data_IF_550302399424
#
_entry.id   IF_550302399424
#
_cell.length_a   1.000
_cell.length_b   1.000
_cell.length_c   1.000
_cell.angle_alpha   90.00
_cell.angle_beta   90.00
_cell.angle_gamma   90.00
#
_symmetry.space_group_name_H-M   'P 1'
#
loop_
_entity.id
_entity.type
_entity.pdbx_description
1 polymer ?
#
# COMPACT_ATOMS: atom_id res chain seq x y z
N UNK A 1 9.92 26.11 -3.03
CA UNK A 1 9.10 25.19 -3.35
C UNK A 1 7.65 25.65 -4.40
N UNK A 2 7.53 25.12 -5.70
CA UNK A 2 6.92 25.73 -6.10
C UNK A 2 5.54 24.46 -6.04
N UNK A 3 4.40 25.07 -5.08
CA UNK A 3 3.23 24.25 -4.60
C UNK A 3 2.45 24.43 -5.83
N UNK A 4 2.56 25.39 -7.03
CA UNK A 4 1.29 25.10 -7.85
C UNK A 4 1.56 24.02 -8.74
N UNK A 5 2.85 23.71 -9.31
CA UNK A 5 3.42 22.51 -9.52
C UNK A 5 2.63 21.34 -9.28
N UNK A 6 3.49 21.26 -7.91
CA UNK A 6 2.40 19.60 -7.29
C UNK A 6 1.90 19.70 -7.42
N UNK A 7 0.27 21.14 -7.18
CA UNK A 7 -0.87 21.18 -7.08
C UNK A 7 -0.77 20.57 -8.66
N UNK A 8 -0.70 20.74 -10.00
CA UNK A 8 -1.23 20.79 -11.05
C UNK A 8 -0.33 19.10 -11.40
N UNK A 9 0.14 18.17 -10.88
CA UNK A 9 0.70 17.27 -11.09
C UNK A 9 -0.63 16.01 -9.85
N UNK A 10 -0.94 16.80 -8.62
CA UNK A 10 -1.55 16.09 -8.10
C UNK A 10 -2.96 15.72 -8.60
N UNK A 11 -3.68 17.13 -8.86
CA UNK A 11 -4.78 17.44 -9.34
C UNK A 11 -5.45 16.57 -10.67
N UNK A 12 -4.23 16.38 -11.49
CA UNK A 12 -4.05 15.53 -13.17
C UNK A 12 -4.34 13.95 -12.89
N UNK A 13 -3.66 13.85 -11.34
CA UNK A 13 -3.62 12.29 -11.13
C UNK A 13 -5.27 12.14 -10.17
N UNK A 14 -5.26 12.88 -9.63
CA UNK A 14 -6.73 12.92 -8.88
C UNK A 14 -7.68 12.67 -9.74
N UNK A 15 -8.09 13.81 -10.98
CA UNK A 15 -8.93 13.86 -12.18
C UNK A 15 -8.88 12.11 -12.99
N UNK A 16 -7.58 11.73 -13.13
CA UNK A 16 -7.91 10.67 -14.04
C UNK A 16 -8.20 9.46 -12.90
N UNK A 17 -8.27 9.03 -11.55
CA UNK A 17 -9.00 8.78 -10.89
C UNK A 17 -10.54 8.40 -10.84
N UNK A 18 -11.60 9.90 -11.20
CA UNK A 18 -11.92 9.68 -11.00
C UNK A 18 -13.22 9.35 -12.82
N UNK A 19 -11.88 9.47 -13.16
CA UNK A 19 -12.56 8.85 -15.14
C UNK A 19 -12.14 7.61 -14.77
N UNK A 20 -11.56 6.49 -14.22
CA UNK A 20 -11.36 5.88 -14.02
C UNK A 20 -12.06 4.59 -12.20
N UNK A 21 -12.81 5.32 -12.27
CA UNK A 21 -13.75 4.90 -10.59
C UNK A 21 -14.10 3.34 -10.61
N UNK A 22 -14.69 3.03 -11.82
CA UNK A 22 -14.80 1.48 -11.47
C UNK A 22 -14.00 0.87 -11.47
N UNK A 23 -12.66 1.00 -11.91
CA UNK A 23 -11.37 0.32 -12.20
C UNK A 23 -10.65 0.95 -10.17
N UNK A 24 -10.46 2.03 -10.30
CA UNK A 24 -9.48 2.61 -9.02
C UNK A 24 -10.55 2.34 -7.41
N UNK A 25 -11.49 1.86 -7.50
CA UNK A 25 -12.57 2.05 -6.39
C UNK A 25 -13.55 0.85 -6.47
N UNK A 26 -14.06 0.64 -7.32
CA UNK A 26 -15.41 -0.51 -7.10
C UNK A 26 -14.71 -1.67 -7.39
N UNK A 27 -13.76 -2.07 -8.26
CA UNK A 27 -13.32 -3.20 -8.27
C UNK A 27 -12.42 -3.67 -7.14
N UNK A 28 -11.32 -2.99 -6.59
CA UNK A 28 -10.65 -3.35 -4.81
C UNK A 28 -12.09 -3.84 -3.94
N UNK A 29 -12.74 -2.80 -3.80
CA UNK A 29 -13.97 -3.05 -2.56
C UNK A 29 -14.84 -4.10 -2.97
N UNK A 30 -14.92 -4.34 -4.24
CA UNK A 30 -15.68 -5.57 -4.58
C UNK A 30 -15.00 -7.37 -4.45
N UNK A 31 -13.96 -6.89 -4.79
CA UNK A 31 -13.07 -7.46 -4.50
C UNK A 31 -12.66 -8.24 -3.51
N UNK A 32 -12.87 -7.17 -2.11
CA UNK A 32 -11.90 -7.32 -0.71
C UNK A 32 -13.50 -7.41 -0.07
N UNK A 33 -14.61 -7.57 -0.37
CA UNK A 33 -15.81 -7.42 0.50
C UNK A 33 -16.30 -9.26 -0.03
N UNK A 34 -15.71 -9.76 -1.19
CA UNK A 34 -16.16 -11.09 -1.43
C UNK A 34 -14.98 -11.96 -0.54
N UNK A 35 -13.76 -11.30 -0.48
CA UNK A 35 -12.77 -11.52 0.60
C UNK A 35 -13.44 -12.29 1.80
N UNK A 36 -14.22 -10.99 2.70
CA UNK A 36 -14.48 -11.11 3.53
C UNK A 36 -16.09 -12.07 3.58
N UNK A 37 -16.79 -12.15 3.08
CA UNK A 37 -17.71 -13.38 2.26
C UNK A 37 -17.15 -14.60 2.44
N UNK A 38 -16.10 -15.22 1.28
CA UNK A 38 -16.04 -16.36 1.46
C UNK A 38 -14.79 -16.68 2.92
N UNK A 39 -13.75 -16.02 3.43
CA UNK A 39 -12.68 -16.19 4.62
C UNK A 39 -13.58 -16.26 5.61
N UNK A 40 -14.64 -15.05 5.82
CA UNK A 40 -15.48 -15.06 7.16
C UNK A 40 -16.77 -15.96 7.30
N UNK A 41 -17.50 -16.11 5.99
CA UNK A 41 -18.32 -17.67 6.13
C UNK A 41 -17.90 -19.02 6.16
N UNK A 42 -16.98 -19.12 4.99
CA UNK A 42 -16.26 -20.72 4.84
C UNK A 42 -15.52 -21.09 5.66
N UNK A 43 -14.37 -20.25 6.04
CA UNK A 43 -13.33 -20.18 6.73
C UNK A 43 -13.72 -19.88 8.36
N UNK A 44 -14.35 -18.66 8.66
CA UNK A 44 -14.92 -18.72 9.89
C UNK A 44 -15.62 -19.72 10.66
N UNK A 45 -16.74 -20.57 9.85
CA UNK A 45 -17.43 -21.74 10.37
C UNK A 45 -16.27 -22.43 11.24
N UNK A 46 -15.21 -22.81 10.77
CA UNK A 46 -14.29 -23.74 11.11
C UNK A 46 -13.19 -23.50 12.08
N UNK A 47 -12.95 -21.95 12.02
CA UNK A 47 -11.83 -21.51 13.14
C UNK A 47 -13.33 -20.22 13.11
N UNK A 48 -13.39 -20.71 14.67
CA UNK A 48 -14.03 -19.56 15.40
C UNK A 48 -13.84 -18.64 15.76
N UNK A 49 -12.02 -18.24 16.42
CA UNK A 49 -11.88 -16.96 16.67
C UNK A 49 -10.17 -17.71 17.02
N UNK A 50 -9.54 -16.33 16.64
CA UNK A 50 -8.00 -16.23 16.42
C UNK A 50 -7.33 -15.24 17.71
N UNK A 51 -6.68 -15.73 18.32
CA UNK A 51 -6.21 -14.54 19.25
C UNK A 51 -7.13 -14.15 20.37
N UNK A 52 -8.28 -14.92 20.49
CA UNK A 52 -9.69 -14.22 21.06
C UNK A 52 -10.72 -13.16 20.62
N UNK A 53 -10.13 -13.06 19.10
CA UNK A 53 -10.91 -12.02 18.20
C UNK A 53 -11.74 -13.65 16.90
N UNK A 54 -13.16 -12.78 16.82
CA UNK A 54 -13.65 -13.94 15.79
C UNK A 54 -13.12 -13.76 14.28
N UNK A 55 -12.79 -14.59 13.45
CA UNK A 55 -11.95 -15.14 12.31
C UNK A 55 -11.78 -14.08 11.21
N UNK A 56 -13.48 -13.92 11.00
CA UNK A 56 -14.15 -12.69 10.04
C UNK A 56 -13.50 -11.08 10.36
N UNK A 57 -13.32 -10.62 11.87
CA UNK A 57 -12.94 -9.47 12.03
C UNK A 57 -11.27 -9.88 12.08
N UNK A 58 -10.87 -10.70 12.66
CA UNK A 58 -9.34 -10.77 12.30
C UNK A 58 -8.72 -10.47 11.58
N UNK A 59 -9.05 -10.82 9.99
CA UNK A 59 -8.85 -10.71 8.80
C UNK A 59 -8.81 -9.42 7.79
N UNK A 60 -9.55 -8.39 8.80
CA UNK A 60 -10.03 -7.21 8.22
C UNK A 60 -8.90 -6.07 8.19
N UNK A 61 -7.88 -5.85 9.05
CA UNK A 61 -6.78 -4.94 9.20
C UNK A 61 -5.74 -5.98 7.70
N UNK A 62 -5.33 -7.26 7.71
CA UNK A 62 -4.89 -7.80 6.72
C UNK A 62 -5.43 -7.58 5.54
N UNK A 63 -6.73 -7.63 5.09
CA UNK A 63 -7.43 -7.42 4.36
C UNK A 63 -6.94 -5.60 3.28
N UNK A 64 -7.55 -5.21 4.53
CA UNK A 64 -7.48 -3.57 4.44
C UNK A 64 -5.92 -3.25 3.82
N UNK A 65 -4.47 -3.75 4.72
CA UNK A 65 -3.44 -3.58 3.97
C UNK A 65 -3.09 -4.35 2.97
N UNK A 66 -3.86 -5.47 2.53
CA UNK A 66 -3.42 -5.75 1.34
C UNK A 66 -3.90 -4.91 -0.28
N UNK A 67 -5.10 -4.34 -0.06
CA UNK A 67 -5.31 -3.37 -0.72
C UNK A 67 -4.80 -2.20 -0.60
N UNK A 68 -4.42 -1.69 -0.02
CA UNK A 68 -4.14 -0.60 0.33
C UNK A 68 -2.67 -0.45 -0.38
N UNK A 69 -1.62 -1.72 0.16
CA UNK A 69 0.17 -1.67 -0.43
C UNK A 69 -0.50 -1.97 -1.86
N UNK A 70 -1.17 -2.91 -2.43
CA UNK A 70 -1.20 -3.45 -3.96
C UNK A 70 -1.79 -1.91 -4.97
N UNK A 71 -2.76 -1.39 -4.29
CA UNK A 71 -2.97 0.09 -5.26
C UNK A 71 -1.81 1.20 -4.99
N UNK A 72 -1.65 1.52 -3.73
CA UNK A 72 -0.27 2.10 -3.40
C UNK A 72 0.64 2.26 -4.79
N UNK A 73 1.27 0.89 -4.66
CA UNK A 73 2.11 0.64 -5.97
C UNK A 73 1.61 0.81 -7.07
N UNK A 74 -0.04 -0.06 -7.55
CA UNK A 74 0.06 0.61 -8.96
C UNK A 74 -0.62 2.28 -9.13
N UNK A 75 -1.09 2.77 -8.53
CA UNK A 75 -1.18 3.93 -9.01
C UNK A 75 -0.09 4.80 -8.57
N UNK A 76 1.27 4.72 -8.04
CA UNK A 76 2.54 5.61 -8.27
C UNK A 76 3.43 4.81 -9.53
N UNK A 77 3.75 3.65 -9.77
CA UNK A 77 4.00 2.94 -10.86
C UNK A 77 3.63 3.48 -11.81
N UNK A 78 2.13 3.24 -12.24
CA UNK A 78 1.79 3.87 -13.62
C UNK A 78 1.79 5.12 -13.39
N UNK A 79 1.67 5.55 -12.73
CA UNK A 79 1.65 7.75 -12.60
C UNK A 79 2.56 8.06 -13.38
N UNK A 80 4.03 7.58 -12.92
CA UNK A 80 5.19 7.95 -13.52
C UNK A 80 5.65 7.13 -15.02
N UNK A 81 5.31 5.74 -15.00
CA UNK A 81 5.67 5.40 -15.98
C UNK A 81 5.11 5.62 -17.32
N UNK A 82 3.65 6.04 -17.20
CA UNK A 82 2.81 6.49 -18.36
C UNK A 82 3.12 7.69 -19.34
N UNK A 83 3.73 8.87 -18.38
CA UNK A 83 4.33 10.57 -18.49
C UNK A 83 5.99 9.77 -19.80
N UNK A 84 6.01 8.69 -19.18
CA UNK A 84 7.67 8.11 -19.50
C UNK A 84 7.65 7.33 -20.95
N UNK A 85 6.14 6.53 -20.56
CA UNK A 85 6.18 5.78 -22.40
C UNK A 85 5.73 6.76 -23.36
N UNK A 86 4.41 7.98 -22.93
CA UNK A 86 3.72 8.69 -23.68
C UNK A 86 5.82 9.69 -24.31
N UNK A 87 6.22 9.93 -23.71
CA UNK A 87 7.63 10.60 -23.73
C UNK A 87 6.78 12.01 -23.24
N UNK A 88 6.03 12.39 -22.92
CA UNK A 88 5.53 13.12 -22.02
C UNK A 88 6.71 14.13 -20.47
N UNK A 89 7.12 12.75 -20.28
CA UNK A 89 7.98 13.17 -19.03
C UNK A 89 9.57 13.97 -19.26
N UNK A 90 10.03 14.51 -20.87
CA UNK A 90 10.97 15.44 -20.95
C UNK A 90 10.40 16.63 -20.84
N UNK A 91 9.24 17.26 -21.02
CA UNK A 91 8.54 18.16 -20.21
C UNK A 91 8.34 18.75 -19.15
N UNK A 92 7.89 17.22 -18.10
CA UNK A 92 8.34 17.42 -16.95
C UNK A 92 9.55 17.76 -16.45
N UNK A 93 10.17 17.42 -16.84
CA UNK A 93 12.16 17.46 -16.63
C UNK A 93 12.81 18.79 -16.95
N UNK A 94 11.91 19.14 -18.04
CA UNK A 94 12.88 20.42 -18.63
C UNK A 94 11.92 21.46 -17.73
N UNK A 95 10.65 21.63 -16.81
CA UNK A 95 10.03 22.65 -16.01
C UNK A 95 10.53 22.73 -15.08
N UNK A 96 10.55 24.35 -14.43
CA UNK A 96 11.47 24.99 -13.62
C UNK A 96 10.83 24.44 -12.18
N UNK A 97 10.47 23.07 -12.14
CA UNK A 97 10.72 22.04 -10.91
C UNK A 97 11.57 21.28 -10.42
N UNK A 98 11.89 21.32 -8.81
CA UNK A 98 12.48 20.33 -8.55
C UNK A 98 12.04 18.79 -8.56
N UNK A 99 12.93 17.51 -8.13
CA UNK A 99 12.41 16.52 -8.67
C UNK A 99 11.54 16.14 -7.22
N UNK A 100 12.00 16.60 -5.96
CA UNK A 100 10.89 16.74 -4.72
C UNK A 100 9.49 16.62 -4.96
N UNK A 101 9.21 18.22 -6.02
CA UNK A 101 8.30 18.24 -6.29
C UNK A 101 7.11 17.65 -7.48
N UNK A 102 8.21 16.73 -8.40
CA UNK A 102 7.68 15.93 -8.52
C UNK A 102 7.08 14.87 -8.25
N UNK A 103 8.12 14.32 -7.50
CA UNK A 103 7.90 13.28 -5.93
C UNK A 103 6.47 13.30 -5.34
N UNK A 104 6.62 14.35 -4.81
CA UNK A 104 5.22 14.94 -3.62
C UNK A 104 4.30 15.10 -4.57
N UNK A 105 3.91 15.35 -5.91
CA UNK A 105 3.08 15.13 -6.20
C UNK A 105 1.93 13.99 -7.04
N UNK A 106 3.11 13.31 -7.70
CA UNK A 106 2.75 11.93 -7.83
C UNK A 106 2.42 10.78 -6.47
N UNK A 107 3.59 10.54 -5.86
CA UNK A 107 3.14 9.83 -4.65
C UNK A 107 2.21 10.32 -3.55
N UNK A 108 2.32 11.77 -3.18
CA UNK A 108 0.63 12.39 -2.73
C UNK A 108 -0.53 12.21 -3.24
N UNK A 109 -0.73 12.17 -4.70
CA UNK A 109 -1.42 11.63 -5.31
C UNK A 109 -2.23 10.23 -5.04
N UNK A 110 -1.43 9.28 -5.13
CA UNK A 110 -1.48 7.95 -4.99
C UNK A 110 -1.52 7.77 -3.67
N UNK A 111 -0.94 8.39 -2.81
CA UNK A 111 -1.20 8.01 -1.25
C UNK A 111 -2.59 8.32 -1.31
N UNK A 112 -2.89 9.50 -1.31
CA UNK A 112 -4.11 10.05 -0.86
C UNK A 112 -5.31 9.12 -1.73
N UNK A 113 -5.54 8.71 -2.58
CA UNK A 113 -6.50 7.44 -3.37
C UNK A 113 -6.36 6.09 -2.52
N UNK A 114 -5.12 5.57 -2.37
CA UNK A 114 -4.90 4.46 -1.71
C UNK A 114 -5.42 4.55 -0.27
N UNK A 115 -5.06 5.74 0.94
CA UNK A 115 -6.25 5.82 1.80
C UNK A 115 -7.33 6.17 1.91
N UNK A 116 -7.80 6.83 0.58
CA UNK A 116 -9.43 7.01 0.41
C UNK A 116 -10.07 5.80 0.16
N UNK A 117 -9.55 4.65 -0.62
CA UNK A 117 -9.23 2.74 -1.07
C UNK A 117 -9.80 2.37 0.74
N UNK A 118 -8.58 2.51 1.40
CA UNK A 118 -8.54 2.04 2.35
C UNK A 118 -10.04 2.02 3.43
N UNK A 119 -9.83 3.49 3.62
CA UNK A 119 -11.32 4.22 4.40
C UNK A 119 -12.49 3.29 4.18
N UNK A 120 -12.63 3.47 2.74
CA UNK A 120 -13.79 2.94 1.96
C UNK A 120 -14.14 1.26 2.36
N UNK A 121 -12.87 0.52 2.05
CA UNK A 121 -12.68 -0.86 2.22
C UNK A 121 -13.15 -1.24 3.58
N UNK A 122 -12.74 -0.30 5.00
CA UNK A 122 -12.96 -0.35 6.37
C UNK A 122 -14.20 0.10 6.50
N UNK A 123 -15.02 1.09 5.97
CA UNK A 123 -16.77 1.09 5.92
C UNK A 123 -17.12 0.33 5.60
N UNK A 124 -16.85 -0.64 4.77
CA UNK A 124 -16.86 -1.44 3.74
C UNK A 124 -17.32 -2.65 4.72
N UNK A 125 -16.60 -3.06 5.34
CA UNK A 125 -15.93 -4.35 6.08
C UNK A 125 -17.18 -4.13 7.45
N UNK A 126 -17.11 -3.17 7.98
CA UNK A 126 -18.37 -2.75 9.32
C UNK A 126 -19.56 -3.16 8.66
N UNK A 127 -19.96 -3.01 7.52
CA UNK A 127 -21.07 -3.90 6.89
C UNK A 127 -20.91 -5.69 7.18
N UNK A 128 -20.22 -6.11 7.29
CA UNK A 128 -20.15 -7.52 7.53
C UNK A 128 -19.80 -8.40 9.36
N UNK A 129 -19.22 -7.25 9.64
CA UNK A 129 -18.25 -7.76 10.73
C UNK A 129 -18.11 -6.20 12.03
N UNK A 130 -18.66 -6.90 13.44
CA UNK A 130 -18.33 -5.72 14.36
C UNK A 130 -17.26 -5.22 14.14
N UNK A 131 -16.60 -3.79 14.09
CA UNK A 131 -15.29 -3.62 14.12
C UNK A 131 -15.18 -2.94 15.27
N UNK A 132 -13.91 -3.12 16.22
CA UNK A 132 -13.83 -2.30 17.13
C UNK A 132 -12.81 -1.53 16.94
N UNK A 133 -12.30 -0.41 17.23
CA UNK A 133 -10.68 0.64 16.83
C UNK A 133 -10.45 1.29 18.16
N UNK A 134 -9.77 0.16 18.94
CA UNK A 134 -8.52 0.62 20.27
C UNK A 134 -8.22 2.21 20.00
N UNK A 135 -7.10 2.31 18.79
CA UNK A 135 -6.36 3.34 18.55
C UNK A 135 -6.71 3.39 16.99
N UNK A 136 -7.36 5.04 17.60
CA UNK A 136 -8.10 5.13 15.93
C UNK A 136 -6.97 6.09 14.88
N UNK A 137 -5.76 6.87 16.07
CA UNK A 137 -4.49 7.40 15.82
C UNK A 137 -3.64 6.74 15.38
N UNK A 138 -3.60 5.64 15.78
CA UNK A 138 -2.19 4.38 15.30
C UNK A 138 -2.70 4.06 13.53
N UNK A 139 -4.32 3.57 14.17
CA UNK A 139 -4.90 3.33 12.99
C UNK A 139 -4.33 4.26 11.54
N UNK A 140 -4.77 5.37 11.59
CA UNK A 140 -4.39 6.45 10.19
C UNK A 140 -3.16 6.34 10.32
N UNK A 141 -2.25 6.50 11.51
CA UNK A 141 -0.91 6.73 11.18
C UNK A 141 0.00 5.28 10.53
N UNK A 142 -0.76 4.20 10.76
CA UNK A 142 -0.28 3.29 10.08
C UNK A 142 -0.78 3.04 8.58
N UNK A 143 -2.11 3.43 8.35
CA UNK A 143 -2.44 3.81 7.01
C UNK A 143 -1.85 4.66 5.96
N UNK A 144 -1.55 5.61 6.83
CA UNK A 144 -0.92 6.50 5.91
C UNK A 144 1.00 5.99 5.54
N UNK A 145 1.46 6.13 6.21
CA UNK A 145 3.06 5.10 6.28
C UNK A 145 2.72 4.22 5.72
N UNK A 146 1.91 3.58 5.48
CA UNK A 146 2.00 2.43 4.50
C UNK A 146 1.52 2.93 3.19
N UNK A 147 0.63 3.61 3.06
CA UNK A 147 -0.07 4.28 1.78
C UNK A 147 0.97 4.92 0.87
N UNK A 148 1.97 6.10 1.76
CA UNK A 148 3.54 6.99 1.37
C UNK A 148 4.17 6.02 0.93
N UNK A 149 4.83 4.87 1.77
CA UNK A 149 6.17 3.99 1.76
C UNK A 149 5.70 3.44 0.42
N UNK A 150 4.78 2.72 0.32
CA UNK A 150 4.36 2.04 -0.55
C UNK A 150 3.99 2.37 -2.47
N UNK A 151 3.57 3.95 -1.79
CA UNK A 151 3.54 4.66 -3.40
C UNK A 151 5.01 5.40 -3.95
N UNK A 152 6.15 5.41 -2.82
CA UNK A 152 7.34 5.89 -3.00
C UNK A 152 7.99 4.59 -3.79
N UNK A 153 7.61 3.19 -3.22
CA UNK A 153 8.76 1.79 -4.13
C UNK A 153 7.37 1.75 -5.18
N UNK A 154 5.96 2.24 -5.27
CA UNK A 154 5.72 1.94 -6.62
C UNK A 154 6.61 3.00 -7.56
N UNK A 155 6.35 4.10 -6.80
CA UNK A 155 7.17 5.33 -7.89
C UNK A 155 9.07 4.99 -7.92
N UNK A 156 9.83 3.90 -7.62
CA UNK A 156 10.37 3.47 -8.27
C UNK A 156 10.51 2.49 -9.21
N UNK A 157 9.48 1.86 -9.13
CA UNK A 157 9.05 0.28 -9.91
C UNK A 157 8.88 1.00 -11.53
N UNK A 158 7.53 2.16 -11.40
CA UNK A 158 7.71 3.02 -12.45
C UNK A 158 8.78 3.96 -13.25
N UNK A 159 9.83 4.17 -12.53
CA UNK A 159 10.92 4.39 -13.11
C UNK A 159 11.86 3.57 -13.92
N UNK A 160 11.62 2.22 -13.05
CA UNK A 160 12.31 1.06 -13.15
C UNK A 160 12.16 0.59 -14.25
N UNK A 161 10.53 0.34 -14.98
CA UNK A 161 10.40 -0.17 -15.40
C UNK A 161 10.40 0.22 -17.04
N UNK A 162 10.34 -0.73 -18.22
CA UNK A 162 10.32 -0.11 -19.50
C UNK A 162 9.24 -0.68 -20.19
N UNK A 163 8.50 -1.20 -19.92
CA UNK A 163 7.26 -2.01 -20.21
C UNK A 163 6.19 -2.26 -19.08
N UNK A 164 4.81 -2.05 -19.49
CA UNK A 164 3.58 -2.69 -18.89
C UNK A 164 3.72 -3.50 -18.17
N UNK A 165 4.73 -4.49 -18.80
CA UNK A 165 4.64 -6.10 -18.11
C UNK A 165 5.11 -5.88 -17.00
N UNK A 166 6.35 -5.37 -17.03
CA UNK A 166 7.26 -5.39 -15.89
C UNK A 166 6.17 -4.83 -14.23
N UNK A 167 5.72 -3.40 -14.95
CA UNK A 167 5.00 -2.63 -14.14
C UNK A 167 4.01 -3.85 -12.84
N UNK A 168 3.49 -4.98 -13.72
CA UNK A 168 2.71 -5.76 -13.02
C UNK A 168 3.36 -6.79 -12.27
N UNK A 169 4.44 -6.88 -13.17
CA UNK A 169 5.37 -8.45 -12.91
C UNK A 169 5.76 -8.38 -11.01
N UNK A 170 6.35 -7.15 -10.73
CA UNK A 170 7.23 -6.69 -9.75
C UNK A 170 5.26 -7.09 -8.40
N UNK A 171 4.46 -5.75 -8.51
CA UNK A 171 3.36 -6.81 -7.73
C UNK A 171 2.81 -8.03 -7.59
N UNK A 172 2.77 -8.63 -8.15
CA UNK A 172 1.78 -9.77 -8.92
C UNK A 172 2.90 -11.16 -7.90
N UNK A 173 4.36 -10.92 -8.64
CA UNK A 173 5.11 -11.58 -8.29
C UNK A 173 5.70 -11.62 -6.76
N UNK A 174 6.12 -10.48 -6.20
CA UNK A 174 6.53 -10.14 -4.84
C UNK A 174 5.70 -9.42 -3.83
N UNK A 175 4.91 -8.56 -4.42
CA UNK A 175 4.49 -7.89 -3.50
C UNK A 175 3.25 -8.80 -2.53
N UNK A 176 2.29 -9.41 -3.65
CA UNK A 176 1.17 -10.47 -3.16
C UNK A 176 1.72 -11.23 -2.76
N UNK A 177 2.71 -12.11 -3.06
CA UNK A 177 3.43 -13.15 -2.25
C UNK A 177 3.74 -12.86 -0.71
N UNK A 178 4.48 -11.04 -0.61
CA UNK A 178 5.23 -11.11 0.76
C UNK A 178 3.85 -10.61 1.92
N UNK A 179 3.09 -9.90 1.19
CA UNK A 179 1.72 -9.41 2.20
C UNK A 179 1.19 -10.71 2.33
N UNK A 180 0.65 -11.49 1.34
CA UNK A 180 0.40 -13.01 2.00
C UNK A 180 0.94 -13.91 2.99
N UNK A 181 2.41 -13.68 2.84
CA UNK A 181 3.46 -14.47 3.88
C UNK A 181 3.24 -13.29 5.00
N UNK A 182 2.92 -11.85 4.99
CA UNK A 182 2.62 -10.96 5.83
C UNK A 182 1.68 -11.11 7.05
N UNK A 183 0.81 -12.42 7.39
CA UNK A 183 0.15 -12.54 8.40
C UNK A 183 -1.13 -11.50 8.12
N UNK A 184 -1.95 -11.60 6.70
CA UNK A 184 -2.80 -10.91 6.55
C UNK A 184 -4.27 -11.79 6.58
N UNK A 185 -3.98 -13.44 6.47
CA UNK A 185 -4.54 -14.11 6.99
C UNK A 185 -5.11 -14.89 7.98
N UNK A 186 -3.78 -14.48 9.21
CA UNK A 186 -3.57 -15.81 9.84
C UNK A 186 -2.24 -14.83 10.78
N UNK A 187 -2.06 -15.05 12.61
CA UNK A 187 -1.45 -14.76 13.12
C UNK A 187 0.08 -15.33 12.79
N UNK A 188 1.10 -14.70 12.88
CA UNK A 188 3.02 -15.14 12.49
C UNK A 188 2.80 -16.37 13.63
N UNK A 189 2.58 -15.78 14.64
CA UNK A 189 2.41 -16.72 15.77
C UNK A 189 1.89 -18.25 15.27
N UNK A 190 1.12 -18.15 14.58
CA UNK A 190 0.31 -20.04 14.15
C UNK A 190 1.22 -20.48 13.00
N UNK A 191 2.31 -20.25 12.34
CA UNK A 191 3.42 -20.73 11.85
C UNK A 191 4.72 -21.81 12.61
N UNK A 192 4.61 -22.57 12.00
CA UNK A 192 6.43 -24.00 12.24
C UNK A 192 7.29 -22.63 12.56
N UNK A 193 8.41 -22.74 13.02
CA UNK A 193 9.46 -21.75 13.74
C UNK A 193 10.43 -21.38 12.40
N UNK A 194 10.25 -22.25 11.68
CA UNK A 194 11.55 -21.94 10.45
C UNK A 194 10.61 -21.09 9.44
N UNK A 195 9.24 -21.41 9.30
CA UNK A 195 8.36 -20.10 8.53
C UNK A 195 8.13 -18.60 9.27
N UNK A 196 7.92 -19.08 10.38
CA UNK A 196 8.01 -17.38 11.45
C UNK A 196 9.20 -16.84 10.94
N UNK A 197 10.66 -17.46 11.04
CA UNK A 197 11.25 -16.58 10.97
C UNK A 197 11.55 -16.10 9.46
N UNK A 198 11.30 -16.32 8.38
CA UNK A 198 11.58 -16.33 6.93
C UNK A 198 10.71 -15.08 7.29
N UNK A 199 9.51 -15.24 7.79
CA UNK A 199 7.90 -13.79 7.82
C UNK A 199 8.72 -13.27 7.84
N UNK A 200 9.42 -13.12 9.51
CA UNK A 200 9.58 -11.98 10.03
C UNK A 200 10.58 -10.88 9.26
N UNK A 201 11.50 -11.41 7.94
CA UNK A 201 12.34 -10.90 7.17
C UNK A 201 11.36 -9.92 6.73
N UNK A 202 10.20 -10.30 6.49
CA UNK A 202 9.32 -9.70 5.31
C UNK A 202 8.76 -7.89 6.34
N UNK A 203 9.01 -7.24 5.43
CA UNK A 203 8.74 -5.76 6.14
C UNK A 203 7.39 -5.69 5.87
N UNK A 204 6.39 -6.23 4.99
CA UNK A 204 4.76 -6.10 5.43
C UNK A 204 4.32 -6.56 6.91
N UNK A 205 5.36 -7.78 7.32
CA UNK A 205 4.59 -8.33 8.50
C UNK A 205 4.44 -7.32 9.38
N UNK A 206 5.33 -5.98 9.73
CA UNK A 206 5.03 -5.28 10.77
C UNK A 206 4.50 -4.04 10.45
N UNK A 207 3.71 -3.44 9.09
CA UNK A 207 3.06 -2.91 8.65
C UNK A 207 1.47 -3.86 9.28
N UNK A 208 1.12 -4.70 8.39
CA UNK A 208 -0.40 -5.76 9.11
C UNK A 208 -0.15 -5.91 10.23
N UNK A 209 0.40 -6.24 11.39
CA UNK A 209 0.84 -6.06 12.66
C UNK A 209 0.70 -4.93 13.49
N UNK A 210 1.06 -4.29 13.13
CA UNK A 210 0.90 -2.53 13.63
C UNK A 210 -0.29 -2.11 13.48
N UNK A 211 -0.98 -2.02 12.18
CA UNK A 211 -2.20 -1.99 11.75
C UNK A 211 -3.55 -2.82 12.41
N UNK A 212 -2.97 -4.27 12.77
CA UNK A 212 -4.24 -5.59 13.71
C UNK A 212 -3.94 -4.66 14.86
N UNK A 213 -2.81 -4.03 15.31
CA UNK A 213 -2.89 -3.84 16.94
C UNK A 213 -3.88 -2.59 17.44
N UNK A 214 -3.67 -1.57 16.16
CA UNK A 214 -4.67 -0.69 16.68
C UNK A 214 -6.26 -0.84 16.83
N UNK A 215 -6.56 -1.51 16.06
CA UNK A 215 -7.89 -2.66 16.20
C UNK A 215 -8.64 -3.61 17.19
N UNK A 216 -7.34 -4.06 17.98
CA UNK A 216 -7.75 -4.87 19.09
C UNK A 216 -6.56 -5.25 19.48
N UNK A 217 -5.63 -4.55 19.60
CA UNK A 217 -4.77 -4.38 20.95
C UNK A 217 -3.95 -5.95 20.77
N UNK A 218 -3.96 -6.83 19.77
CA UNK A 218 -3.29 -7.75 18.92
C UNK A 218 -1.96 -7.72 18.59
N UNK A 219 -1.12 -7.90 18.54
CA UNK A 219 0.23 -7.30 17.90
C UNK A 219 1.01 -9.07 17.35
N UNK A 220 1.52 -9.39 16.20
CA UNK A 220 2.46 -10.58 16.03
C UNK A 220 3.90 -9.59 16.66
N UNK A 221 4.17 -8.62 16.50
CA UNK A 221 5.38 -7.75 16.88
C UNK A 221 4.59 -6.55 17.74
N UNK A 222 5.76 -6.29 18.32
CA UNK A 222 5.57 -4.83 19.12
C UNK A 222 5.79 -3.80 17.93
N UNK A 223 4.79 -2.75 18.49
CA UNK A 223 4.67 -1.54 17.63
C UNK A 223 5.84 -0.63 17.58
N UNK A 224 6.43 -0.44 18.48
CA UNK A 224 7.59 0.06 18.32
C UNK A 224 8.88 -0.03 16.94
N UNK A 225 8.59 -1.38 16.71
CA UNK A 225 9.30 -2.15 15.84
C UNK A 225 8.63 -2.16 14.94
N UNK A 226 7.67 -2.16 14.55
CA UNK A 226 6.69 -2.20 13.48
C UNK A 226 6.99 -0.90 12.73
N UNK A 227 6.82 0.19 13.53
CA UNK A 227 6.93 1.86 13.12
C UNK A 227 8.43 1.73 12.53
N UNK A 228 9.34 1.36 13.44
CA UNK A 228 10.93 1.31 12.97
C UNK A 228 11.09 0.96 11.49
N UNK A 229 10.70 -0.18 11.32
CA UNK A 229 11.14 -0.73 10.48
C UNK A 229 10.51 -0.18 8.62
N UNK A 230 8.95 0.40 9.35
CA UNK A 230 8.58 0.86 8.43
C UNK A 230 9.02 1.72 8.10
N UNK A 231 9.54 3.06 9.27
CA UNK A 231 10.32 4.27 8.78
C UNK A 231 11.77 4.06 8.34
N UNK A 232 12.33 2.64 8.47
CA UNK A 232 13.37 2.62 7.68
C UNK A 232 13.63 2.47 6.40
N UNK A 233 12.23 1.63 6.36
CA UNK A 233 11.61 1.08 4.67
C UNK A 233 11.81 2.48 3.65
N UNK A 234 10.75 3.17 4.27
CA UNK A 234 10.23 4.66 4.00
C UNK A 234 11.66 5.42 3.47
N UNK A 235 12.52 5.42 4.07
CA UNK A 235 14.01 6.09 4.21
C UNK A 235 14.67 5.64 3.10
N UNK A 236 15.05 3.93 3.29
CA UNK A 236 15.84 3.80 1.95
C UNK A 236 14.66 3.57 0.70
N UNK A 237 13.48 4.07 0.88
CA UNK A 237 12.85 4.33 -0.45
C UNK A 237 13.03 6.02 -0.98
N UNK A 238 13.17 6.84 -0.16
CA UNK A 238 13.51 8.05 -0.27
C UNK A 238 14.84 8.42 -0.54
N UNK A 239 15.95 7.44 -0.32
CA UNK A 239 17.54 7.53 -0.67
C UNK A 239 17.68 7.08 -1.84
N UNK A 240 16.86 5.78 -2.68
CA UNK A 240 16.61 5.36 -3.87
C UNK A 240 16.44 6.45 -5.04
N UNK A 241 14.98 7.38 -4.29
CA UNK A 241 14.39 7.99 -5.04
C UNK A 241 15.62 9.27 -5.71
N UNK A 242 16.15 9.62 -4.00
CA UNK A 242 17.07 10.56 -4.44
C UNK A 242 17.99 10.64 -4.91
N UNK A 243 18.60 9.05 -5.25
CA UNK A 243 19.91 8.65 -6.02
C UNK A 243 19.29 8.48 -7.82
N UNK A 244 18.15 7.91 -7.66
CA UNK A 244 18.06 8.12 -9.70
C UNK A 244 17.71 9.43 -9.84
N UNK A 245 17.52 10.75 -9.45
CA UNK A 245 17.30 11.95 -9.47
C UNK A 245 18.48 12.45 -9.82
N UNK A 246 19.47 11.93 -9.06
CA UNK A 246 21.07 12.28 -9.18
C UNK A 246 21.43 11.93 -10.04
N UNK A 247 21.54 11.47 -10.51
CA UNK A 247 21.89 10.17 -11.44
C UNK A 247 21.56 10.09 -12.92
N UNK A 248 20.05 10.57 -12.63
CA UNK A 248 19.30 10.51 -14.24
C UNK A 248 19.04 8.99 -14.65
N UNK A 249 19.20 8.02 -13.43
CA UNK A 249 19.03 6.53 -14.43
C UNK A 249 18.01 6.19 -14.58
N UNK A 250 17.48 5.74 -15.38
CA UNK A 250 16.66 5.48 -16.57
C UNK A 250 15.04 7.09 -16.37
N UNK A 251 15.27 8.15 -16.04
CA UNK A 251 14.52 9.35 -16.25
C UNK A 251 14.26 9.63 -17.98
N UNK A 252 15.24 9.23 -19.17
CA UNK A 252 15.65 9.37 -19.99
C UNK A 252 16.04 8.09 -20.65
N UNK A 253 15.21 7.78 -21.83
CA UNK A 253 15.59 6.73 -22.96
C UNK A 253 16.42 6.99 -23.37
#
# INVERSE_FOLDING_TARGET
MNFRAVGAIYKFEMARTWRTLLQSIVSPVVSTSLYFVVFGAAIGSRITSVEGVSYGTFIVPGLVMLSVLTQSIANASFGIYFPKFVGTIYELLSAPISYFEIVLGYVGAAATKSIVLGLIILATAGLFVPLHIHHPWWMLTFLVLTAVTFSLFGFIIGIWADGFEKLQMIPMLVVTPLTFLGGSFYSVNMLPSGWRTITLLNPVVYLISGFRWSFYEIADVSVGISVAITLSFLVACMIVVWWIFKTGYRLKN
#
